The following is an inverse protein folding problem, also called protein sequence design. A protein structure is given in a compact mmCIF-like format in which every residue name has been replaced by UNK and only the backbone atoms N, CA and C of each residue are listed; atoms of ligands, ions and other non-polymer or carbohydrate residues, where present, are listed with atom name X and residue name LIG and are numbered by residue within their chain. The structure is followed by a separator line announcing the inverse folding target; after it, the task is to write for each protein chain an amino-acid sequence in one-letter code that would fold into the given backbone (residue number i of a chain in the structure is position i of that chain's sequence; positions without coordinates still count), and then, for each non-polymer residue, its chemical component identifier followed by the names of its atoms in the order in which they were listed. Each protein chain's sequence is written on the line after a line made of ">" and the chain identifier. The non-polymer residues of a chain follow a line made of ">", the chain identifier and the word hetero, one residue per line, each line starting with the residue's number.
data_IF_908248762534
#
_entry.id   IF_908248762534
#
_cell.length_a   1.000
_cell.length_b   1.000
_cell.length_c   1.000
_cell.angle_alpha   90.00
_cell.angle_beta   90.00
_cell.angle_gamma   90.00
#
_symmetry.space_group_name_H-M   'P 1'
#
loop_
_entity.id
_entity.type
_entity.pdbx_description
1 polymer ?
#
# COMPACT_ATOMS: atom_id res chain seq x y z
N UNK A 1 -10.07 -30.82 -67.72
CA UNK A 1 -9.04 -30.34 -67.46
C UNK A 1 -9.02 -28.88 -67.31
N UNK A 2 -9.52 -28.65 -65.89
CA UNK A 2 -9.13 -27.04 -65.02
C UNK A 2 -9.07 -27.39 -63.48
N UNK A 3 -7.69 -27.64 -62.56
CA UNK A 3 -8.51 -27.66 -61.28
C UNK A 3 -8.12 -25.98 -60.68
N UNK A 4 -9.38 -25.57 -59.75
CA UNK A 4 -9.23 -24.48 -59.40
C UNK A 4 -8.21 -24.50 -57.81
N UNK A 5 -7.39 -23.61 -57.64
CA UNK A 5 -6.35 -23.73 -56.47
C UNK A 5 -6.86 -22.39 -56.13
N UNK A 6 -7.53 -22.55 -54.63
CA UNK A 6 -7.43 -21.75 -54.32
C UNK A 6 -5.89 -20.82 -53.15
N UNK A 7 -5.27 -19.78 -53.07
CA UNK A 7 -5.01 -19.46 -52.28
C UNK A 7 -5.39 -18.73 -51.37
N UNK A 8 -4.96 -19.12 -49.75
CA UNK A 8 -4.93 -18.84 -48.46
C UNK A 8 -3.95 -17.63 -48.42
N UNK A 9 -4.32 -16.29 -48.15
CA UNK A 9 -3.23 -15.68 -47.45
C UNK A 9 -3.39 -15.38 -46.26
N UNK A 10 -2.20 -16.13 -45.58
CA UNK A 10 -1.81 -15.37 -44.20
C UNK A 10 -1.42 -14.27 -44.10
N UNK A 11 -1.90 -13.57 -42.76
CA UNK A 11 -1.51 -12.38 -42.54
C UNK A 11 -1.12 -12.01 -41.18
N UNK A 12 0.44 -12.08 -41.70
CA UNK A 12 1.35 -12.37 -40.24
C UNK A 12 0.89 -10.54 -39.30
N UNK A 13 0.09 -10.64 -38.39
CA UNK A 13 -0.01 -9.55 -37.40
C UNK A 13 1.68 -9.61 -36.41
N UNK A 14 2.07 -8.72 -36.86
CA UNK A 14 3.21 -8.06 -36.04
C UNK A 14 3.07 -6.79 -34.92
N UNK A 15 3.09 -7.72 -33.78
CA UNK A 15 3.20 -7.18 -32.31
C UNK A 15 4.08 -6.10 -32.05
N UNK A 16 3.99 -5.10 -32.24
CA UNK A 16 4.19 -3.74 -31.78
C UNK A 16 4.42 -3.53 -29.99
N UNK A 17 5.30 -4.42 -30.04
CA UNK A 17 5.60 -4.47 -28.06
C UNK A 17 6.30 -2.72 -28.18
N UNK A 18 5.25 -1.93 -27.76
CA UNK A 18 5.48 -0.30 -27.25
C UNK A 18 5.92 -0.86 -26.08
N UNK A 19 6.88 0.41 -25.22
CA UNK A 19 7.73 0.55 -24.67
C UNK A 19 7.06 1.17 -24.10
N UNK A 20 5.91 0.46 -23.05
CA UNK A 20 5.16 1.32 -21.64
C UNK A 20 5.35 1.94 -21.09
N UNK A 21 6.30 3.76 -21.06
CA UNK A 21 6.91 4.38 -20.24
C UNK A 21 5.57 4.35 -19.00
N UNK A 22 5.69 3.81 -18.24
CA UNK A 22 4.45 3.24 -17.10
C UNK A 22 5.65 4.71 -15.92
N UNK A 23 5.21 5.80 -16.05
CA UNK A 23 5.89 6.87 -15.28
C UNK A 23 4.93 6.59 -13.72
N UNK A 24 5.41 6.48 -12.56
CA UNK A 24 5.47 5.99 -11.48
C UNK A 24 4.38 7.52 -10.76
N UNK A 25 3.54 7.68 -11.52
CA UNK A 25 2.70 9.01 -11.21
C UNK A 25 2.40 9.21 -9.72
N UNK A 26 2.73 9.78 -9.07
CA UNK A 26 2.78 10.29 -7.45
C UNK A 26 3.70 9.18 -6.35
N UNK A 27 4.73 8.86 -7.28
CA UNK A 27 6.07 8.18 -6.77
C UNK A 27 7.03 9.48 -6.79
N UNK A 28 7.26 9.69 -5.05
CA UNK A 28 8.49 10.86 -4.81
C UNK A 28 9.62 10.84 -6.13
N UNK A 29 10.36 11.95 -6.18
CA UNK A 29 11.89 11.40 -7.13
C UNK A 29 12.79 10.86 -6.44
N UNK A 30 12.94 11.38 -4.86
CA UNK A 30 13.98 10.86 -4.31
C UNK A 30 13.70 9.54 -3.45
N UNK A 31 12.52 8.95 -3.95
CA UNK A 31 11.66 7.49 -3.42
C UNK A 31 12.58 6.18 -3.82
N UNK A 32 13.51 5.89 -3.23
CA UNK A 32 14.58 4.82 -3.57
C UNK A 32 14.37 3.58 -3.42
N UNK A 33 12.79 3.06 -2.61
CA UNK A 33 12.61 1.75 -2.38
C UNK A 33 10.90 1.82 -2.11
N UNK A 34 10.66 0.68 -2.78
CA UNK A 34 8.79 0.30 -3.07
C UNK A 34 8.46 -0.98 -2.62
N UNK A 35 7.32 -0.75 -1.99
CA UNK A 35 6.32 -1.98 -1.97
C UNK A 35 5.34 -1.89 -3.04
N UNK A 36 4.91 -2.75 -3.70
CA UNK A 36 4.60 -2.94 -5.21
C UNK A 36 3.44 -3.56 -4.90
N UNK A 37 2.53 -3.97 -4.65
CA UNK A 37 0.73 -4.70 -4.54
C UNK A 37 -0.02 -4.73 -5.77
N UNK A 38 -0.17 -5.39 -6.81
CA UNK A 38 -1.13 -5.71 -7.69
C UNK A 38 -2.44 -6.25 -7.31
N UNK A 39 -3.18 -6.42 -7.54
CA UNK A 39 -4.64 -7.28 -7.56
C UNK A 39 -4.70 -7.40 -9.14
N UNK A 40 -5.59 -8.48 -9.64
CA UNK A 40 -6.08 -8.65 -10.83
C UNK A 40 -7.50 -7.76 -11.56
N UNK A 41 -7.84 -7.43 -10.27
CA UNK A 41 -8.98 -6.57 -10.60
C UNK A 41 -9.31 -6.31 -9.30
N UNK A 42 -10.04 -4.52 -9.50
CA UNK A 42 -10.38 -4.16 -8.67
C UNK A 42 -11.69 -4.73 -7.51
N UNK A 43 -12.06 -6.12 -7.33
CA UNK A 43 -12.93 -7.13 -6.55
C UNK A 43 -12.24 -7.99 -5.88
N UNK A 44 -10.76 -8.06 -6.95
CA UNK A 44 -9.65 -9.64 -6.38
C UNK A 44 -9.54 -9.46 -4.54
N UNK A 45 -9.63 -10.17 -3.74
CA UNK A 45 -8.92 -10.33 -2.29
C UNK A 45 -7.52 -11.15 -2.53
N UNK A 46 -7.44 -11.37 -3.44
CA UNK A 46 -5.40 -12.08 -3.84
C UNK A 46 -5.01 -11.35 -4.88
N UNK A 47 -3.10 -10.96 -4.76
CA UNK A 47 -2.98 -10.77 -5.53
C UNK A 47 -1.31 -11.05 -5.09
N UNK A 48 -0.39 -10.15 -5.82
CA UNK A 48 1.01 -10.30 -5.57
C UNK A 48 1.62 -8.64 -5.03
N UNK A 49 2.88 -8.90 -4.16
CA UNK A 49 3.71 -7.82 -3.60
C UNK A 49 4.70 -8.04 -4.16
N UNK A 50 5.72 -7.59 -4.35
CA UNK A 50 6.91 -7.50 -4.82
C UNK A 50 7.73 -6.15 -4.34
N UNK A 51 9.00 -6.33 -3.69
CA UNK A 51 10.22 -5.21 -3.65
C UNK A 51 10.74 -4.61 -4.63
N UNK A 52 10.93 -3.27 -4.85
CA UNK A 52 11.93 -2.86 -5.59
C UNK A 52 12.50 -1.51 -5.25
N UNK A 53 13.77 -1.16 -5.65
CA UNK A 53 15.00 -0.29 -5.51
C UNK A 53 15.64 -0.07 -6.58
N UNK A 54 16.06 1.19 -6.17
CA UNK A 54 16.66 2.24 -7.08
C UNK A 54 17.72 2.97 -6.66
N UNK A 55 18.69 3.21 -7.42
CA UNK A 55 19.52 4.37 -7.05
C UNK A 55 19.06 5.45 -7.35
N UNK A 56 18.95 6.83 -6.21
CA UNK A 56 18.63 8.04 -7.03
C UNK A 56 19.14 8.22 -7.94
N UNK A 57 17.67 9.00 -8.98
CA UNK A 57 17.63 9.01 -10.29
C UNK A 57 18.14 7.99 -11.11
N UNK A 58 18.36 6.80 -10.84
CA UNK A 58 18.30 5.60 -11.45
C UNK A 58 16.69 4.78 -11.67
N UNK A 59 16.70 3.82 -12.59
CA UNK A 59 15.46 2.95 -13.09
C UNK A 59 15.43 1.98 -11.54
N UNK A 60 14.23 1.57 -11.58
CA UNK A 60 13.87 0.32 -10.63
C UNK A 60 14.24 -0.98 -11.12
N UNK A 61 14.57 -2.11 -10.06
CA UNK A 61 15.12 -2.99 -10.18
C UNK A 61 14.23 -3.61 -8.80
N UNK A 62 13.77 -5.00 -9.32
CA UNK A 62 13.25 -6.12 -8.45
C UNK A 62 14.23 -6.66 -7.22
N UNK A 63 14.20 -5.94 -6.18
CA UNK A 63 14.87 -6.67 -5.28
C UNK A 63 14.39 -8.20 -4.64
N UNK A 64 12.98 -8.01 -4.92
CA UNK A 64 12.62 -9.93 -4.76
C UNK A 64 11.80 -10.52 -5.49
N UNK A 65 11.36 -11.94 -6.07
CA UNK A 65 10.35 -12.39 -6.42
C UNK A 65 8.95 -11.52 -5.96
N UNK A 66 8.05 -11.45 -6.50
CA UNK A 66 6.99 -11.34 -6.14
C UNK A 66 6.39 -12.82 -4.95
N UNK A 67 5.94 -12.15 -4.00
CA UNK A 67 4.83 -13.41 -3.09
C UNK A 67 3.50 -13.09 -3.42
N UNK A 68 2.28 -14.11 -2.85
CA UNK A 68 1.34 -14.05 -2.79
C UNK A 68 0.64 -12.53 -1.46
N UNK A 69 0.06 -12.08 -1.73
CA UNK A 69 -0.58 -11.37 -0.89
C UNK A 69 -1.99 -11.42 -0.85
N UNK A 70 -2.90 -10.57 0.37
CA UNK A 70 -4.03 -10.57 0.83
C UNK A 70 -4.67 -9.07 0.78
N UNK A 71 -5.77 -8.43 0.14
CA UNK A 71 -6.49 -7.68 0.25
C UNK A 71 -7.50 -7.38 1.11
N UNK A 72 -8.44 -6.54 1.12
CA UNK A 72 -9.82 -6.29 2.00
C UNK A 72 -10.61 -7.56 1.21
N UNK A 73 -11.28 -8.05 2.03
CA UNK A 73 -12.63 -9.23 1.25
C UNK A 73 -13.23 -8.92 0.01
N UNK A 74 -13.40 -7.23 -0.05
CA UNK A 74 -13.93 -7.09 -0.96
C UNK A 74 -13.00 -6.50 -2.22
N UNK A 75 -12.24 -6.09 -1.95
CA UNK A 75 -10.69 -6.30 -2.90
C UNK A 75 -10.52 -4.75 -2.72
N UNK A 76 -10.52 -3.58 -4.06
CA UNK A 76 -9.46 -2.64 -3.55
C UNK A 76 -10.77 -1.16 -3.95
N UNK A 77 -10.20 0.14 -3.31
CA UNK A 77 -10.97 1.43 -3.63
C UNK A 77 -9.98 2.34 -3.17
N UNK A 78 -9.95 3.29 -4.56
CA UNK A 78 -9.42 4.55 -4.15
C UNK A 78 -9.14 5.22 -2.93
N UNK A 79 -8.15 5.36 -2.41
CA UNK A 79 -7.62 5.76 -1.22
C UNK A 79 -7.14 7.01 -1.17
N UNK A 80 -6.89 7.75 0.08
CA UNK A 80 -5.94 9.07 0.33
C UNK A 80 -4.45 8.86 0.96
N UNK A 81 -4.12 8.79 -0.20
CA UNK A 81 -2.52 9.22 -0.14
C UNK A 81 -1.84 10.26 -1.14
N UNK A 82 -0.51 10.21 -1.23
CA UNK A 82 0.25 10.72 -2.22
C UNK A 82 -1.11 11.05 -3.83
N UNK A 83 -1.29 9.67 -4.19
CA UNK A 83 -1.74 9.68 -5.17
C UNK A 83 -2.81 8.34 -5.36
N UNK A 84 -4.09 8.96 -5.86
CA UNK A 84 -4.95 7.97 -6.06
C UNK A 84 -6.43 8.36 -5.89
N UNK A 85 -6.32 10.06 -4.58
CA UNK A 85 -7.83 10.46 -4.10
C UNK A 85 -8.01 11.12 -5.07
N UNK A 86 -8.13 11.27 -6.46
CA UNK A 86 -8.46 12.46 -7.43
C UNK A 86 -9.16 11.71 -8.53
N UNK A 87 -8.48 9.97 -8.68
CA UNK A 87 -9.00 9.18 -9.98
C UNK A 87 -10.42 8.75 -9.69
N UNK A 88 -11.50 8.87 -11.07
CA UNK A 88 -12.35 8.02 -11.20
C UNK A 88 -12.24 6.96 -10.88
N UNK A 89 -14.00 6.49 -10.41
CA UNK A 89 -14.32 5.01 -9.59
C UNK A 89 -14.62 5.27 -8.14
N UNK A 90 -14.65 4.15 -7.71
CA UNK A 90 -14.74 3.63 -6.12
C UNK A 90 -14.00 4.30 -5.26
N UNK A 91 -14.48 4.73 -3.91
CA UNK A 91 -13.60 5.17 -3.51
C UNK A 91 -13.75 4.74 -1.98
N UNK A 92 -12.22 4.34 -1.32
CA UNK A 92 -12.41 3.95 0.07
C UNK A 92 -13.20 4.96 1.14
N UNK A 93 -13.93 3.11 1.78
CA UNK A 93 -15.05 4.13 2.81
C UNK A 93 -14.84 3.47 4.15
N UNK A 94 -15.06 3.80 5.36
CA UNK A 94 -15.08 2.90 6.28
C UNK A 94 -16.10 1.67 6.34
N UNK A 95 -15.19 0.67 7.18
CA UNK A 95 -16.39 -0.84 6.76
C UNK A 95 -16.59 -1.48 5.31
N UNK A 96 -16.10 -0.63 4.45
CA UNK A 96 -16.12 -1.43 3.27
C UNK A 96 -15.50 -2.37 2.65
N UNK A 97 -14.96 -3.35 2.84
CA UNK A 97 -13.92 -4.47 3.69
C UNK A 97 -13.15 -4.12 2.10
N UNK A 98 -12.87 -3.29 1.96
CA UNK A 98 -12.14 -2.65 0.76
C UNK A 98 -10.55 -2.10 1.20
N UNK A 99 -9.70 -2.76 0.95
CA UNK A 99 -7.97 -1.88 0.62
C UNK A 99 -7.90 -0.75 0.04
N UNK A 100 -7.07 0.45 0.20
CA UNK A 100 -6.86 1.49 -0.10
C UNK A 100 -5.76 0.73 -1.30
N UNK A 101 -6.22 1.76 -2.32
CA UNK A 101 -5.16 1.76 -3.66
C UNK A 101 -4.89 3.09 -4.17
N UNK A 102 -3.65 3.69 -4.57
CA UNK A 102 -3.13 4.58 -4.76
C UNK A 102 -2.00 4.49 -4.39
N UNK A 103 -0.83 5.36 -4.28
CA UNK A 103 0.34 5.62 -3.61
C UNK A 103 0.85 6.34 -2.17
N UNK A 104 1.29 5.38 -1.09
CA UNK A 104 1.16 5.97 0.64
C UNK A 104 2.61 6.16 0.69
N UNK A 105 3.05 6.84 1.38
CA UNK A 105 4.19 6.62 2.35
C UNK A 105 4.02 5.98 3.36
N UNK A 106 5.15 4.90 3.54
CA UNK A 106 5.12 4.46 4.90
C UNK A 106 5.30 5.72 5.82
N UNK A 107 4.59 5.76 7.12
CA UNK A 107 4.84 6.72 8.06
C UNK A 107 5.85 6.26 9.07
N UNK A 108 5.92 6.74 10.31
CA UNK A 108 6.40 6.47 11.43
C UNK A 108 6.11 4.63 11.59
N UNK A 109 6.92 4.39 12.13
CA UNK A 109 7.23 3.04 12.83
C UNK A 109 6.72 2.65 14.29
N UNK A 110 5.61 2.11 14.82
CA UNK A 110 5.55 1.87 16.01
C UNK A 110 6.13 0.18 16.41
N UNK A 111 6.62 0.84 17.47
CA UNK A 111 6.61 -0.68 17.91
C UNK A 111 6.78 -1.06 19.77
N UNK A 112 7.35 -2.21 20.16
CA UNK A 112 7.46 -2.32 21.40
C UNK A 112 8.67 -2.06 22.34
N UNK A 113 9.47 -2.56 21.43
CA UNK A 113 11.15 -2.63 21.70
C UNK A 113 11.32 -0.77 21.68
N UNK A 114 12.71 -0.98 22.45
CA UNK A 114 13.10 0.35 22.97
C UNK A 114 13.99 1.21 21.50
N UNK A 115 14.35 -0.07 20.20
CA UNK A 115 14.63 0.37 19.16
C UNK A 115 14.59 -0.73 18.11
N UNK A 116 14.89 0.25 16.85
CA UNK A 116 14.43 -0.71 15.69
C UNK A 116 15.69 -1.76 15.98
N UNK A 117 15.41 -3.11 15.20
CA UNK A 117 16.92 -3.86 15.06
C UNK A 117 18.35 -3.10 14.23
N UNK A 118 19.36 -3.89 14.67
CA UNK A 118 20.41 -3.23 14.49
C UNK A 118 19.99 -3.13 12.95
N UNK A 119 21.04 -2.03 12.06
CA UNK A 119 20.91 -1.28 10.90
C UNK A 119 19.52 -1.12 10.02
N UNK A 120 18.53 -0.92 10.97
CA UNK A 120 17.22 -0.51 10.60
C UNK A 120 17.48 1.09 10.39
N UNK A 121 17.20 1.83 9.93
CA UNK A 121 17.21 2.96 9.62
C UNK A 121 15.73 3.69 9.00
N UNK A 122 14.89 4.09 9.79
CA UNK A 122 13.51 4.61 9.68
C UNK A 122 12.84 5.12 11.10
N UNK A 123 11.75 6.42 10.64
CA UNK A 123 11.53 7.05 12.14
C UNK A 123 10.72 6.00 12.85
N UNK A 124 10.75 6.28 13.74
CA UNK A 124 10.09 5.23 14.94
C UNK A 124 10.22 5.66 16.22
N UNK A 125 9.03 5.03 16.79
CA UNK A 125 8.23 5.58 18.08
C UNK A 125 8.13 4.15 18.87
N UNK A 126 8.90 4.07 20.03
CA UNK A 126 8.64 3.27 20.90
C UNK A 126 7.15 3.13 21.47
N UNK A 127 6.08 2.59 21.20
CA UNK A 127 4.89 2.76 22.58
C UNK A 127 5.15 2.09 23.26
N UNK A 128 4.01 2.92 24.55
CA UNK A 128 4.24 3.10 25.69
C UNK A 128 2.70 3.08 26.51
N UNK A 129 2.75 2.98 27.42
CA UNK A 129 1.17 2.91 28.37
C UNK A 129 0.60 4.18 27.83
N UNK A 130 1.17 5.41 28.04
CA UNK A 130 0.79 6.52 27.07
C UNK A 130 0.34 6.50 25.95
N UNK A 131 0.06 5.80 25.02
CA UNK A 131 0.15 6.10 23.73
C UNK A 131 -1.08 5.64 23.26
N UNK A 132 -1.89 6.44 22.98
CA UNK A 132 -3.30 6.26 22.07
C UNK A 132 -3.47 6.16 20.19
N UNK A 133 -4.08 5.85 19.79
CA UNK A 133 -4.54 5.61 18.63
C UNK A 133 -6.02 6.13 18.63
N UNK A 134 -6.82 7.86 18.55
CA UNK A 134 -7.76 7.71 18.62
C UNK A 134 -9.07 6.98 17.52
N UNK A 135 -9.96 6.30 17.74
CA UNK A 135 -10.61 5.32 16.69
C UNK A 135 -11.82 6.20 16.80
N UNK A 136 -12.06 7.51 17.86
CA UNK A 136 -13.52 7.40 18.01
C UNK A 136 -13.92 9.38 16.46
N UNK A 137 -14.67 8.57 15.58
CA UNK A 137 -14.54 9.86 14.67
C UNK A 137 -15.31 11.27 15.11
N UNK A 138 -15.74 11.50 16.40
CA UNK A 138 -16.12 12.72 17.12
C UNK A 138 -14.79 13.27 17.24
N UNK A 139 -13.34 12.45 17.77
CA UNK A 139 -12.50 13.32 18.38
C UNK A 139 -11.84 14.07 17.44
N UNK A 140 -11.29 15.43 18.10
CA UNK A 140 -10.79 16.12 16.90
C UNK A 140 -8.91 15.17 16.79
N UNK A 141 -8.84 13.96 17.36
CA UNK A 141 -7.97 13.41 17.17
C UNK A 141 -8.26 11.77 16.44
N UNK A 142 -8.83 12.35 15.75
CA UNK A 142 -9.92 10.72 15.08
C UNK A 142 -8.53 10.53 13.87
N UNK A 143 -8.11 9.00 14.08
CA UNK A 143 -7.10 8.67 13.22
C UNK A 143 -5.60 9.42 13.50
N UNK A 144 -5.47 9.37 14.38
CA UNK A 144 -3.98 10.40 14.99
C UNK A 144 -3.62 9.50 16.17
N UNK A 145 -2.38 9.18 16.43
CA UNK A 145 -1.35 9.17 17.67
C UNK A 145 -1.42 9.81 18.23
N UNK A 146 -1.90 10.26 19.38
CA UNK A 146 -1.55 10.88 20.83
C UNK A 146 -1.10 10.46 22.04
N UNK A 147 0.10 10.97 22.97
CA UNK A 147 0.89 10.90 23.84
C UNK A 147 0.15 11.55 25.19
N UNK A 148 -0.78 10.67 26.02
CA UNK A 148 -1.39 11.34 27.11
C UNK A 148 -0.91 10.98 28.68
N UNK A 149 -1.25 11.57 29.82
CA UNK A 149 -1.31 10.98 30.86
C UNK A 149 -1.77 10.08 31.36
N UNK A 150 -1.12 8.79 31.41
CA UNK A 150 -1.72 7.41 31.80
C UNK A 150 -1.95 7.60 33.86
N UNK A 151 -1.86 8.68 34.02
CA UNK A 151 -2.44 8.94 35.47
C UNK A 151 -3.61 9.47 35.26
N UNK A 152 -3.99 10.40 34.64
CA UNK A 152 -5.08 10.92 34.27
C UNK A 152 -6.26 10.60 32.45
N UNK A 153 -6.08 9.00 32.59
CA UNK A 153 -6.64 8.64 30.95
C UNK A 153 -8.08 9.50 30.65
N UNK A 154 -8.52 9.78 29.53
CA UNK A 154 -9.32 10.15 28.91
C UNK A 154 -10.39 8.58 29.21
N UNK A 155 -12.09 9.01 28.91
CA UNK A 155 -12.52 7.99 29.15
C UNK A 155 -12.58 6.84 28.11
N UNK A 156 -12.28 7.52 26.87
CA UNK A 156 -11.88 6.19 25.57
C UNK A 156 -10.98 5.47 25.70
N UNK A 157 -10.16 5.81 26.66
CA UNK A 157 -8.65 5.46 26.56
C UNK A 157 -8.84 4.08 26.75
N UNK A 158 -9.28 2.69 26.88
CA UNK A 158 -9.09 1.29 26.93
C UNK A 158 -9.39 0.84 25.89
N UNK A 159 -10.09 1.59 24.91
CA UNK A 159 -10.04 1.13 23.30
C UNK A 159 -9.52 1.42 22.79
N UNK A 160 -8.37 2.54 22.80
CA UNK A 160 -7.84 3.02 22.23
C UNK A 160 -6.12 3.03 22.36
N UNK A 161 -6.05 2.31 23.38
CA UNK A 161 -4.66 2.04 24.06
C UNK A 161 -3.82 1.12 22.39
N UNK A 162 -2.37 1.48 22.48
CA UNK A 162 -1.69 0.81 21.75
C UNK A 162 -1.03 -0.35 21.96
N UNK A 163 -1.03 0.22 23.04
CA UNK A 163 -0.26 -1.08 23.81
C UNK A 163 -0.91 -2.03 24.62
N UNK A 164 -1.47 -3.13 24.23
CA UNK A 164 -2.93 -3.75 25.27
C UNK A 164 -2.39 -5.24 26.19
N UNK A 165 -0.83 -4.91 26.12
CA UNK A 165 -0.17 -6.13 27.00
C UNK A 165 -0.55 -7.26 26.50
N UNK A 166 -1.03 -7.11 25.12
CA UNK A 166 -0.73 -8.57 24.45
C UNK A 166 1.27 -9.05 24.65
N UNK A 167 1.43 -10.29 24.06
CA UNK A 167 2.49 -10.66 23.84
C UNK A 167 2.84 -10.59 22.54
N UNK A 168 3.77 -10.08 22.33
CA UNK A 168 4.71 -9.60 20.61
C UNK A 168 5.23 -10.56 20.41
#
# INVERSE_FOLDING_TARGET
>A
MFSSMVRAAATLALLCLVPSNAHAYGVPDDCTQLILAIAPDWNAMHGTLQLFERPRGGEWKAATSPVPVLFGKSGLAWGTGLAGQNEPGLHKQERDGRAPAGVFEIGQVFGYDAYLPPGADYPYHQVTEADIWSDDPRSPHYNRHVVIDPKNPPDNYTHEKMRSGDFA
#
